data_IF_059309880347
#
_entry.id   IF_059309880347
#
_cell.length_a   1.000
_cell.length_b   1.000
_cell.length_c   1.000
_cell.angle_alpha   90.00
_cell.angle_beta   90.00
_cell.angle_gamma   90.00
#
_symmetry.space_group_name_H-M   'P 1'
#
loop_
_entity.id
_entity.type
_entity.pdbx_description
1 polymer ?
#
# COMPACT_ATOMS: atom_id res chain seq x y z
N UNK A 1 56.84 58.17 -11.63
CA UNK A 1 55.36 57.87 -11.36
C UNK A 1 54.70 56.47 -11.79
N UNK A 2 54.71 55.69 -10.74
CA UNK A 2 53.69 54.30 -10.64
C UNK A 2 53.23 53.51 -9.49
N UNK A 3 52.45 54.75 -8.84
CA UNK A 3 52.12 53.66 -7.67
C UNK A 3 50.39 54.14 -6.87
N UNK A 4 49.72 54.77 -7.68
CA UNK A 4 48.39 55.30 -7.30
C UNK A 4 46.95 54.23 -7.88
N UNK A 5 47.31 53.28 -8.73
CA UNK A 5 45.86 52.73 -9.40
C UNK A 5 45.59 51.49 -8.74
N UNK A 6 46.15 50.92 -7.65
CA UNK A 6 45.41 49.71 -6.62
C UNK A 6 44.44 49.89 -5.70
N UNK A 7 44.52 51.18 -5.44
CA UNK A 7 43.60 51.62 -4.73
C UNK A 7 41.92 51.42 -4.86
N UNK A 8 41.69 52.34 -5.36
CA UNK A 8 39.64 52.19 -6.48
C UNK A 8 39.17 50.99 -6.28
N UNK A 9 40.00 49.53 -6.92
CA UNK A 9 39.46 48.70 -7.39
C UNK A 9 38.87 47.88 -5.74
N UNK A 10 39.47 47.82 -5.19
CA UNK A 10 39.10 46.89 -3.94
C UNK A 10 37.65 47.75 -3.26
N UNK A 11 37.20 48.70 -3.23
CA UNK A 11 36.09 49.67 -3.13
C UNK A 11 34.92 49.53 -3.45
N UNK A 12 35.08 49.20 -5.00
CA UNK A 12 34.44 48.61 -5.75
C UNK A 12 33.52 47.70 -5.84
N UNK A 13 34.55 46.32 -5.63
CA UNK A 13 34.03 45.19 -5.63
C UNK A 13 33.51 44.79 -4.12
N UNK A 14 34.28 45.68 -2.80
CA UNK A 14 33.64 45.59 -1.44
C UNK A 14 31.73 45.70 -1.64
N UNK A 15 31.62 46.92 -2.31
CA UNK A 15 30.18 47.68 -2.48
C UNK A 15 29.48 46.62 -3.27
N UNK A 16 29.79 45.98 -4.39
CA UNK A 16 29.25 44.91 -4.95
C UNK A 16 28.92 43.40 -4.33
N UNK A 17 29.52 43.06 -3.29
CA UNK A 17 29.37 42.01 -2.55
C UNK A 17 28.48 42.78 -1.41
N UNK A 18 28.33 44.09 -0.92
CA UNK A 18 27.34 43.91 0.28
C UNK A 18 26.18 44.10 -0.39
N UNK A 19 26.14 44.22 -1.82
CA UNK A 19 24.67 44.78 -2.16
C UNK A 19 24.28 43.25 -2.39
N UNK A 20 24.87 42.25 -3.15
CA UNK A 20 24.56 41.22 -3.10
C UNK A 20 23.93 40.30 -1.88
N UNK A 21 24.95 40.80 -0.57
CA UNK A 21 23.66 40.37 0.54
C UNK A 21 22.92 40.65 1.23
N UNK A 22 22.64 42.35 0.79
CA UNK A 22 21.50 42.54 1.12
C UNK A 22 20.06 42.60 0.37
N UNK A 23 20.27 42.15 -1.12
CA UNK A 23 19.70 41.22 -1.63
C UNK A 23 19.15 39.74 -1.42
N UNK A 24 20.37 38.87 -0.95
CA UNK A 24 19.95 37.62 -0.55
C UNK A 24 18.94 37.93 0.93
N UNK A 25 18.94 38.66 2.10
CA UNK A 25 18.24 38.74 3.08
C UNK A 25 17.17 39.26 2.82
N UNK A 26 16.92 40.02 1.75
CA UNK A 26 15.15 40.49 1.55
C UNK A 26 14.77 39.24 1.16
N UNK A 27 15.35 38.79 0.11
CA UNK A 27 14.58 37.28 -0.77
C UNK A 27 14.48 36.35 0.50
N UNK A 28 14.89 36.35 1.62
CA UNK A 28 14.87 35.14 2.80
C UNK A 28 13.70 35.63 3.58
N UNK A 29 13.31 36.93 3.96
CA UNK A 29 12.66 37.50 4.65
C UNK A 29 11.39 37.20 4.24
N UNK A 30 10.83 37.59 3.04
CA UNK A 30 9.44 37.48 2.32
C UNK A 30 9.27 35.85 1.94
N UNK A 31 10.05 34.89 1.69
CA UNK A 31 9.71 33.33 1.92
C UNK A 31 8.96 32.94 3.34
N UNK A 32 9.44 33.89 4.20
CA UNK A 32 9.31 33.25 5.66
C UNK A 32 7.85 33.72 5.71
N UNK A 33 7.12 35.38 5.34
CA UNK A 33 6.14 35.65 5.38
C UNK A 33 4.92 35.14 4.66
N UNK A 34 5.46 34.86 3.98
CA UNK A 34 4.31 34.08 2.97
C UNK A 34 3.75 32.89 3.12
N UNK A 35 4.49 32.11 4.28
CA UNK A 35 4.02 30.60 4.70
C UNK A 35 3.19 30.87 5.93
N UNK A 36 3.07 32.07 6.29
CA UNK A 36 2.23 31.91 7.51
C UNK A 36 0.76 32.33 7.37
N UNK A 37 0.43 32.81 6.34
CA UNK A 37 -1.41 33.05 6.13
C UNK A 37 -1.78 32.59 5.41
N UNK A 38 -1.06 31.47 4.73
CA UNK A 38 -1.78 30.11 3.74
C UNK A 38 -2.27 29.12 4.79
N UNK A 39 -2.05 28.58 5.57
CA UNK A 39 -2.65 27.50 6.05
C UNK A 39 -3.48 27.46 7.74
N UNK A 40 -4.71 27.67 7.89
CA UNK A 40 -4.89 28.17 9.28
C UNK A 40 -6.22 26.65 9.57
N UNK A 41 -6.20 25.68 8.39
CA UNK A 41 -7.34 24.89 8.61
C UNK A 41 -6.89 23.63 8.04
N UNK A 42 -5.86 23.09 8.67
CA UNK A 42 -5.41 21.67 8.50
C UNK A 42 -4.36 21.13 9.70
N UNK A 43 -4.33 21.90 10.77
CA UNK A 43 -3.93 21.66 12.01
C UNK A 43 -4.19 20.42 13.11
N UNK A 44 -4.93 19.19 12.62
CA UNK A 44 -4.80 18.31 13.15
C UNK A 44 -5.10 17.00 12.18
N UNK A 45 -3.65 16.17 12.96
CA UNK A 45 -2.71 14.87 12.33
C UNK A 45 -1.92 15.00 11.47
N UNK A 46 -0.69 15.66 11.63
CA UNK A 46 0.03 15.51 11.70
C UNK A 46 1.01 15.38 12.41
N UNK A 47 1.49 13.98 13.36
CA UNK A 47 2.44 13.64 13.75
C UNK A 47 3.59 14.73 13.68
N UNK A 48 3.46 14.84 15.32
CA UNK A 48 4.67 16.22 16.30
C UNK A 48 6.27 15.68 16.10
N UNK A 49 6.93 15.42 14.90
CA UNK A 49 8.04 14.43 14.80
C UNK A 49 9.21 15.63 13.42
N UNK A 50 8.50 16.85 13.00
CA UNK A 50 9.49 17.25 12.47
C UNK A 50 9.90 18.50 13.02
N UNK A 51 9.73 18.98 13.95
CA UNK A 51 10.60 20.55 14.14
C UNK A 51 11.71 20.07 15.40
N UNK A 52 12.73 19.76 14.63
CA UNK A 52 14.37 19.36 14.70
C UNK A 52 14.87 21.05 14.31
N UNK A 53 15.38 21.71 15.29
CA UNK A 53 16.25 22.76 14.59
C UNK A 53 17.20 22.48 14.13
N UNK A 54 17.42 23.32 13.02
CA UNK A 54 19.19 23.28 12.18
C UNK A 54 20.35 23.30 12.90
N UNK A 55 20.63 21.77 12.98
CA UNK A 55 21.99 21.52 12.85
C UNK A 55 22.46 21.20 11.65
N UNK A 56 23.75 21.66 11.29
CA UNK A 56 24.39 21.76 10.14
C UNK A 56 24.73 20.23 9.75
N UNK A 57 24.33 19.58 9.03
CA UNK A 57 24.42 18.10 9.25
C UNK A 57 25.68 18.72 8.24
N UNK A 58 27.21 18.17 8.49
CA UNK A 58 28.33 18.48 8.18
C UNK A 58 28.06 17.38 6.66
N UNK A 59 27.76 18.93 5.62
CA UNK A 59 27.68 17.83 4.27
C UNK A 59 28.91 17.38 3.61
N UNK A 60 29.15 16.15 3.52
CA UNK A 60 30.25 15.67 3.35
C UNK A 60 30.91 16.51 1.79
N UNK A 61 32.12 16.23 1.85
CA UNK A 61 33.10 17.61 0.85
C UNK A 61 32.39 16.41 -0.59
N UNK A 62 31.12 17.24 -1.29
CA UNK A 62 30.83 16.39 -2.42
C UNK A 62 31.20 17.30 -3.67
N UNK A 63 32.50 16.15 -4.82
CA UNK A 63 32.96 16.80 -6.01
C UNK A 63 31.70 17.39 -6.59
N UNK A 64 32.37 18.40 -7.53
CA UNK A 64 31.65 19.45 -8.48
C UNK A 64 30.63 18.24 -9.93
N UNK A 65 31.18 16.90 -9.80
CA UNK A 65 30.37 15.99 -10.64
C UNK A 65 29.44 15.69 -10.00
N UNK A 66 29.50 15.01 -8.82
CA UNK A 66 28.19 14.42 -7.42
C UNK A 66 27.30 15.65 -7.77
N UNK A 67 27.44 16.76 -7.25
CA UNK A 67 26.60 18.48 -7.12
C UNK A 67 25.83 17.82 -8.77
N UNK A 68 26.31 18.05 -9.35
CA UNK A 68 25.55 18.02 -11.17
C UNK A 68 24.54 16.86 -11.51
N UNK A 69 25.35 15.91 -10.98
CA UNK A 69 24.44 14.55 -10.57
C UNK A 69 22.88 14.60 -10.19
N UNK A 70 23.32 15.07 -8.97
CA UNK A 70 22.35 15.51 -7.78
C UNK A 70 21.49 16.11 -8.30
N UNK A 71 22.14 17.53 -9.10
CA UNK A 71 21.00 18.61 -9.79
C UNK A 71 19.90 17.43 -10.84
N UNK A 72 20.94 17.21 -11.63
CA UNK A 72 20.31 16.55 -12.24
C UNK A 72 18.95 15.27 -12.11
N UNK A 73 19.42 14.48 -10.74
CA UNK A 73 18.53 13.39 -10.18
C UNK A 73 17.31 13.91 -10.09
N UNK A 74 17.70 15.63 -9.05
CA UNK A 74 16.45 16.20 -8.91
C UNK A 74 15.59 16.58 -9.47
N UNK A 75 15.77 17.03 -10.82
CA UNK A 75 15.48 17.55 -12.25
C UNK A 75 14.49 16.46 -12.35
N UNK A 76 15.03 15.02 -12.74
CA UNK A 76 14.37 14.35 -13.40
C UNK A 76 13.15 13.71 -12.27
N UNK A 77 13.23 13.39 -10.80
CA UNK A 77 12.69 13.30 -10.05
C UNK A 77 11.50 14.18 -9.92
N UNK A 78 11.52 15.70 -10.44
CA UNK A 78 10.70 16.39 -10.20
C UNK A 78 9.75 16.28 -11.48
N UNK A 79 10.75 15.90 -13.01
CA UNK A 79 9.60 15.43 -13.82
C UNK A 79 8.89 14.74 -13.88
N UNK A 80 9.23 13.44 -13.40
CA UNK A 80 8.69 12.10 -13.30
C UNK A 80 7.25 12.29 -12.09
N UNK A 81 7.44 13.23 -11.09
CA UNK A 81 6.26 13.56 -10.02
C UNK A 81 5.31 14.23 -10.63
N UNK A 82 5.89 15.05 -11.80
CA UNK A 82 4.73 16.27 -12.65
C UNK A 82 4.16 15.19 -13.57
N UNK A 83 4.73 14.36 -14.03
CA UNK A 83 4.04 13.72 -14.94
C UNK A 83 3.25 12.35 -14.88
N UNK A 84 3.25 11.73 -13.31
CA UNK A 84 2.01 11.36 -12.49
C UNK A 84 1.55 11.80 -12.09
N UNK A 85 1.08 13.31 -11.73
CA UNK A 85 0.31 14.20 -11.15
C UNK A 85 -0.48 14.62 -12.02
N UNK A 86 0.03 14.58 -13.27
CA UNK A 86 -1.02 15.06 -14.76
C UNK A 86 -1.45 13.68 -15.47
N UNK A 87 -1.04 12.39 -15.19
CA UNK A 87 -1.62 11.33 -15.84
C UNK A 87 -2.83 10.85 -14.55
N UNK A 88 -2.68 11.17 -13.24
CA UNK A 88 -3.70 11.25 -11.78
C UNK A 88 -4.97 11.86 -12.52
N UNK A 89 -4.50 13.37 -13.04
CA UNK A 89 -5.31 14.64 -13.16
C UNK A 89 -6.44 14.08 -14.26
N UNK A 90 -5.60 13.50 -15.34
CA UNK A 90 -6.29 13.44 -16.76
C UNK A 90 -7.56 12.10 -15.87
N UNK A 91 -6.92 11.20 -15.34
CA UNK A 91 -7.82 9.85 -14.77
C UNK A 91 -8.90 10.33 -14.06
N UNK A 92 -8.62 11.27 -13.02
CA UNK A 92 -9.81 11.43 -11.99
C UNK A 92 -10.82 12.29 -13.15
N UNK A 93 -10.45 13.40 -14.21
CA UNK A 93 -11.72 13.54 -14.85
C UNK A 93 -12.10 12.53 -15.77
N UNK A 94 -11.50 11.63 -16.13
CA UNK A 94 -12.12 10.81 -16.76
C UNK A 94 -12.96 9.85 -16.02
N UNK A 95 -12.75 9.12 -14.53
CA UNK A 95 -13.42 8.64 -13.57
C UNK A 95 -14.85 9.38 -13.11
N UNK A 96 -14.21 11.05 -12.69
CA UNK A 96 -15.52 12.27 -12.17
C UNK A 96 -16.63 11.92 -13.50
N UNK A 97 -15.95 11.69 -14.92
CA UNK A 97 -17.32 11.99 -16.19
C UNK A 97 -18.27 10.59 -15.55
N UNK A 98 -18.18 9.43 -14.97
CA UNK A 98 -19.19 8.74 -14.93
C UNK A 98 -20.04 9.27 -14.21
N UNK A 99 -21.69 9.01 -15.00
CA UNK A 99 -22.66 9.49 -14.68
C UNK A 99 -23.44 9.13 -13.30
N UNK A 100 -23.35 7.64 -12.77
CA UNK A 100 -24.05 7.37 -11.98
C UNK A 100 -23.51 7.05 -11.00
N UNK A 101 -21.60 7.34 -10.63
CA UNK A 101 -21.12 7.12 -9.89
C UNK A 101 -19.73 7.72 -9.45
N UNK A 102 -19.46 8.88 -10.45
CA UNK A 102 -18.50 9.72 -10.25
C UNK A 102 -16.90 9.17 -9.83
N UNK A 103 -16.22 9.20 -9.36
CA UNK A 103 -15.04 9.20 -8.70
C UNK A 103 -14.36 8.33 -7.71
N UNK A 104 -14.65 6.84 -8.18
CA UNK A 104 -14.39 6.26 -6.30
C UNK A 104 -12.81 5.57 -6.16
N UNK A 105 -12.37 6.38 -6.94
CA UNK A 105 -10.65 6.19 -6.26
C UNK A 105 -10.34 6.44 -4.64
N UNK A 106 -10.94 7.46 -4.36
CA UNK A 106 -10.49 8.12 -2.91
C UNK A 106 -11.40 6.84 -1.83
N UNK A 107 -12.66 5.72 -2.43
CA UNK A 107 -13.11 4.52 -1.74
C UNK A 107 -11.95 3.65 -1.69
N UNK A 108 -11.18 3.63 -2.82
CA UNK A 108 -10.25 2.07 -3.16
C UNK A 108 -9.21 2.74 -1.99
N UNK A 109 -8.70 3.75 -2.17
CA UNK A 109 -7.17 4.22 -1.83
C UNK A 109 -7.38 4.34 0.04
N UNK A 110 -8.55 4.73 0.59
CA UNK A 110 -9.31 4.82 2.06
C UNK A 110 -9.30 2.97 2.68
N UNK A 111 -8.94 1.98 1.51
CA UNK A 111 -8.79 0.23 2.13
C UNK A 111 -7.44 0.33 2.58
N UNK A 112 -7.64 -0.33 3.62
CA UNK A 112 -6.00 -0.95 4.02
C UNK A 112 -5.45 -1.54 2.55
N UNK A 113 -4.25 -1.39 2.96
CA UNK A 113 -3.38 -2.41 1.79
C UNK A 113 -3.27 -4.12 2.51
N UNK A 114 -3.31 -5.15 1.25
CA UNK A 114 -3.82 -6.01 1.88
C UNK A 114 -2.24 -7.01 3.11
N UNK A 115 -0.98 -5.71 2.70
CA UNK A 115 -0.16 -6.40 3.84
C UNK A 115 -0.71 -5.66 5.12
N UNK A 116 -1.18 -4.78 5.02
CA UNK A 116 -1.70 -4.04 6.22
C UNK A 116 -2.87 -4.79 6.81
N UNK A 117 -3.71 -5.82 6.31
CA UNK A 117 -4.75 -6.82 6.39
C UNK A 117 -3.99 -7.93 6.76
N UNK A 118 -2.80 -8.15 6.45
CA UNK A 118 -1.89 -9.29 7.15
C UNK A 118 -1.12 -8.69 8.35
N UNK A 119 -0.88 -7.65 8.73
CA UNK A 119 -0.03 -7.00 9.67
C UNK A 119 -1.44 -7.21 10.89
N UNK A 120 -2.33 -6.54 10.31
CA UNK A 120 -3.76 -6.44 11.37
C UNK A 120 -4.24 -7.79 11.79
N UNK A 121 -4.39 -8.83 10.62
CA UNK A 121 -4.77 -10.29 10.89
C UNK A 121 -3.37 -10.94 11.87
N UNK A 122 -2.60 -10.64 12.13
CA UNK A 122 -1.23 -11.09 13.23
C UNK A 122 -2.11 -10.75 14.78
N UNK A 123 -2.63 -9.31 14.35
CA UNK A 123 -2.90 -9.04 15.94
C UNK A 123 -3.77 -10.38 16.58
N UNK A 124 -3.34 -10.75 17.60
CA UNK A 124 -4.39 -11.05 18.70
C UNK A 124 -5.32 -11.29 19.35
N UNK A 125 -5.84 -9.54 18.98
CA UNK A 125 -6.99 -9.10 19.54
C UNK A 125 -8.43 -8.73 18.80
N UNK A 126 -8.25 -9.52 17.50
CA UNK A 126 -9.19 -9.14 16.12
C UNK A 126 -9.65 -10.70 15.90
N UNK A 127 -10.38 -11.13 17.65
CA UNK A 127 -10.90 -12.79 17.23
C UNK A 127 -12.83 -12.14 16.55
N UNK A 128 -12.65 -13.04 15.34
CA UNK A 128 -13.98 -12.45 15.32
C UNK A 128 -15.62 -13.43 16.02
N UNK A 129 -14.76 -14.11 16.45
CA UNK A 129 -16.33 -15.16 17.59
C UNK A 129 -16.22 -16.32 16.88
N UNK A 130 -15.79 -16.60 15.79
CA UNK A 130 -15.84 -18.00 14.76
C UNK A 130 -14.52 -18.81 15.19
N UNK A 131 -14.48 -20.27 16.20
CA UNK A 131 -13.23 -20.59 15.82
C UNK A 131 -12.65 -21.07 14.89
N UNK A 132 -12.94 -21.52 13.78
CA UNK A 132 -12.60 -21.59 12.46
C UNK A 132 -11.87 -20.67 11.94
N UNK A 133 -12.07 -19.64 11.78
CA UNK A 133 -10.96 -18.36 11.41
C UNK A 133 -9.97 -18.00 12.23
N UNK A 134 -10.46 -17.44 13.62
CA UNK A 134 -9.73 -17.25 14.55
C UNK A 134 -8.34 -18.36 14.93
N UNK A 135 -8.90 -19.59 15.36
CA UNK A 135 -7.74 -20.30 15.11
C UNK A 135 -6.56 -20.00 13.93
N UNK A 136 -5.50 -19.72 14.17
CA UNK A 136 -4.37 -19.42 13.09
C UNK A 136 -4.39 -21.24 12.66
N UNK A 137 -4.61 -21.69 11.65
CA UNK A 137 -4.60 -23.03 10.89
C UNK A 137 -3.64 -23.64 10.97
N UNK A 138 -3.10 -24.23 12.09
CA UNK A 138 -2.44 -25.26 12.49
C UNK A 138 -2.88 -26.39 11.56
N UNK A 139 -3.89 -26.53 10.94
CA UNK A 139 -4.35 -27.48 9.73
C UNK A 139 -3.69 -27.64 8.50
N UNK A 140 -3.56 -26.33 8.38
CA UNK A 140 -3.21 -25.83 6.90
C UNK A 140 -1.35 -26.21 7.06
N UNK A 141 -0.57 -26.46 7.94
CA UNK A 141 0.62 -26.85 7.68
C UNK A 141 0.95 -28.41 7.10
N UNK A 142 -0.54 -29.17 7.07
CA UNK A 142 -0.40 -30.76 6.57
C UNK A 142 -1.07 -30.02 5.09
N UNK A 143 -1.51 -29.23 4.60
CA UNK A 143 -1.74 -28.50 3.25
C UNK A 143 -0.49 -28.08 2.42
N UNK A 144 0.38 -27.64 2.98
CA UNK A 144 1.89 -27.06 2.36
C UNK A 144 2.51 -28.23 1.73
N UNK A 145 2.35 -29.70 2.15
CA UNK A 145 2.56 -30.62 1.19
C UNK A 145 1.96 -31.51 0.60
N UNK A 146 1.32 -30.61 0.06
CA UNK A 146 0.45 -31.11 -0.76
C UNK A 146 1.69 -30.99 -2.24
N UNK A 147 2.71 -31.57 -2.15
CA UNK A 147 3.09 -32.34 -3.56
C UNK A 147 2.74 -31.51 -4.69
N UNK A 148 3.28 -30.56 -5.30
CA UNK A 148 2.45 -30.01 -6.73
C UNK A 148 2.58 -30.86 -7.79
N UNK A 149 1.09 -31.73 -7.44
CA UNK A 149 0.88 -33.10 -8.12
C UNK A 149 1.09 -32.25 -9.74
N UNK A 150 2.15 -33.41 -10.76
CA UNK A 150 1.99 -32.92 -11.69
C UNK A 150 0.45 -33.51 -12.81
N UNK A 151 0.44 -32.97 -13.61
CA UNK A 151 -1.48 -33.03 -14.27
C UNK A 151 -1.79 -34.05 -14.71
N UNK A 152 -1.04 -35.20 -14.86
CA UNK A 152 -1.46 -36.73 -15.07
C UNK A 152 -1.94 -37.11 -13.98
N UNK A 153 -1.30 -36.48 -12.65
CA UNK A 153 -1.87 -37.03 -10.98
C UNK A 153 -3.46 -36.58 -11.17
N UNK A 154 -2.80 -35.33 -11.35
CA UNK A 154 -3.96 -34.27 -10.70
C UNK A 154 -5.72 -34.66 -11.69
N UNK A 155 -5.13 -35.16 -13.03
CA UNK A 155 -6.37 -35.92 -13.50
C UNK A 155 -6.71 -37.23 -13.25
N UNK A 156 -6.17 -38.52 -12.73
CA UNK A 156 -6.22 -39.34 -11.97
C UNK A 156 -6.87 -39.44 -10.62
N UNK A 157 -6.56 -38.32 -9.85
CA UNK A 157 -7.37 -37.99 -8.93
C UNK A 157 -8.49 -37.95 -9.04
N UNK A 158 -8.64 -36.67 -9.83
CA UNK A 158 -10.35 -36.43 -10.59
C UNK A 158 -10.88 -37.62 -10.77
N UNK A 159 -10.64 -37.92 -12.16
CA UNK A 159 -11.19 -39.76 -12.27
C UNK A 159 -11.63 -40.62 -11.31
N UNK A 160 -11.16 -40.67 -9.93
CA UNK A 160 -10.65 -41.30 -9.24
C UNK A 160 -12.36 -40.88 -8.08
N UNK A 161 -12.21 -39.69 -7.27
CA UNK A 161 -13.21 -38.77 -6.83
C UNK A 161 -14.36 -39.17 -7.37
N UNK A 162 -14.21 -38.89 -9.21
CA UNK A 162 -15.66 -39.01 -9.71
C UNK A 162 -16.31 -40.13 -9.74
N UNK A 163 -15.28 -41.59 -9.85
CA UNK A 163 -15.98 -43.15 -9.85
C UNK A 163 -16.27 -43.06 -8.21
N UNK A 164 -15.44 -43.07 -7.00
CA UNK A 164 -15.79 -42.95 -6.34
C UNK A 164 -17.43 -42.49 -5.53
N UNK A 165 -17.64 -41.00 -6.47
CA UNK A 165 -18.66 -40.06 -6.49
C UNK A 165 -19.91 -40.71 -7.13
N UNK A 166 -19.92 -41.65 -8.33
CA UNK A 166 -20.79 -42.34 -8.83
C UNK A 166 -21.12 -43.79 -7.98
N UNK A 167 -20.08 -44.80 -7.79
CA UNK A 167 -20.27 -45.93 -6.48
C UNK A 167 -20.72 -45.83 -5.56
N UNK A 168 -20.55 -44.29 -4.81
CA UNK A 168 -21.79 -43.87 -4.02
C UNK A 168 -22.86 -43.37 -4.15
N UNK A 169 -23.36 -42.91 -5.34
CA UNK A 169 -24.48 -42.39 -5.56
C UNK A 169 -25.34 -44.29 -6.15
N UNK A 170 -24.39 -44.82 -7.21
CA UNK A 170 -25.00 -45.94 -7.19
C UNK A 170 -25.32 -47.52 -5.56
N UNK A 171 -24.72 -46.74 -5.10
CA UNK A 171 -25.13 -47.67 -3.49
C UNK A 171 -26.08 -47.06 -2.73
N UNK A 172 -26.01 -45.97 -2.71
CA UNK A 172 -27.66 -45.28 -2.28
C UNK A 172 -28.66 -45.90 -3.16
N UNK A 173 -28.19 -45.28 -4.31
CA UNK A 173 -29.54 -45.78 -4.64
C UNK A 173 -30.11 -47.38 -4.65
N UNK A 174 -29.39 -48.13 -4.55
CA UNK A 174 -29.39 -49.79 -4.10
C UNK A 174 -30.16 -49.58 -3.01
N UNK A 175 -30.12 -48.69 -1.88
CA UNK A 175 -30.68 -49.01 -0.52
C UNK A 175 -32.24 -49.03 -0.18
N UNK A 176 -32.47 -50.29 0.43
CA UNK A 176 -34.14 -50.25 0.70
C UNK A 176 -34.71 -48.93 1.46
N UNK A 177 -33.91 -48.68 2.05
CA UNK A 177 -34.28 -47.20 3.05
C UNK A 177 -34.52 -45.71 2.14
N UNK A 178 -33.22 -45.75 1.45
CA UNK A 178 -33.63 -44.53 0.93
C UNK A 178 -34.80 -44.64 -0.27
N UNK A 179 -34.83 -45.47 -0.79
CA UNK A 179 -35.87 -46.05 -1.95
C UNK A 179 -37.46 -46.24 -1.13
N UNK A 180 -37.54 -46.10 0.45
CA UNK A 180 -38.78 -46.29 0.59
C UNK A 180 -38.82 -44.74 0.73
N UNK A 181 -38.07 -43.65 1.18
CA UNK A 181 -38.25 -42.71 1.66
C UNK A 181 -37.04 -41.82 1.17
N UNK A 182 -36.92 -41.19 0.50
CA UNK A 182 -35.54 -40.44 0.95
C UNK A 182 -35.15 -39.07 1.55
N UNK A 183 -36.27 -38.63 1.61
CA UNK A 183 -35.95 -37.35 2.62
C UNK A 183 -35.85 -37.86 4.21
N UNK A 184 -36.66 -38.99 4.69
CA UNK A 184 -36.17 -39.22 5.59
C UNK A 184 -34.76 -40.09 6.37
N UNK A 185 -34.44 -40.45 4.87
CA UNK A 185 -32.97 -41.01 5.11
C UNK A 185 -31.82 -39.92 5.15
N UNK A 186 -32.46 -38.77 4.47
CA UNK A 186 -31.32 -37.80 3.90
C UNK A 186 -31.56 -37.01 5.41
N UNK A 187 -32.35 -37.52 6.39
CA UNK A 187 -32.27 -36.63 7.54
C UNK A 187 -32.14 -36.85 8.73
N UNK A 188 -31.62 -38.05 8.28
CA UNK A 188 -31.42 -39.16 9.60
C UNK A 188 -29.67 -39.33 9.25
N UNK A 189 -29.25 -38.89 8.27
CA UNK A 189 -27.80 -39.00 8.30
C UNK A 189 -27.11 -37.93 8.52
N UNK A 190 -28.00 -36.13 7.99
CA UNK A 190 -27.83 -35.09 8.50
C UNK A 190 -27.54 -35.32 10.16
N UNK A 191 -28.62 -35.78 10.68
CA UNK A 191 -29.16 -35.77 12.40
C UNK A 191 -27.46 -36.45 12.52
N UNK A 192 -27.63 -37.87 12.52
CA UNK A 192 -26.31 -38.76 12.76
C UNK A 192 -24.80 -37.79 12.35
N UNK A 193 -24.63 -37.08 11.04
CA UNK A 193 -23.49 -36.58 11.00
C UNK A 193 -23.52 -35.16 11.75
N UNK A 194 -24.20 -34.78 12.52
CA UNK A 194 -24.49 -33.58 13.26
C UNK A 194 -24.49 -34.09 15.05
N UNK A 195 -24.72 -35.41 15.23
CA UNK A 195 -24.97 -35.40 16.78
C UNK A 195 -25.95 -35.44 17.08
N UNK A 196 -26.91 -34.76 16.58
CA UNK A 196 -28.32 -34.58 17.04
C UNK A 196 -29.86 -36.00 16.65
N UNK A 197 -28.90 -36.92 16.94
CA UNK A 197 -29.91 -38.31 17.42
C UNK A 197 -30.01 -38.31 18.85
N UNK A 198 -30.23 -37.76 19.97
CA UNK A 198 -30.83 -38.45 20.78
C UNK A 198 -30.95 -39.64 20.83
N UNK A 199 -29.88 -40.40 21.98
CA UNK A 199 -30.23 -41.61 22.69
C UNK A 199 -31.41 -42.17 22.86
#
# INVERSE_FOLDING_TARGET
>A
YFNKMGKVNKNIRMKAKAAVGKAVAATNNIKSKTWTDANADSALARDDKLLLPKTPVKKKAITKREKVRQKHKQLMNKFSLMKKQRKEETARKNREKTAVIGDLKPLKDALPSLDELFKLSKKPDTKTGIKEIDEPTQNNENLKDEKKLNVKQKLKKKKEKFIRQVNSYQALLKDPDFKKNPRDAISYHIKYTRGLLDE
#
